data_IF_327989505224
#
_entry.id   IF_327989505224
#
_cell.length_a   1.000
_cell.length_b   1.000
_cell.length_c   1.000
_cell.angle_alpha   90.00
_cell.angle_beta   90.00
_cell.angle_gamma   90.00
#
_symmetry.space_group_name_H-M   'P 1'
#
loop_
_entity.id
_entity.type
_entity.pdbx_description
1 polymer ?
#
# COMPACT_ATOMS: atom_id res chain seq x y z
N UNK A 1 -1.85 3.09 -6.99
CA UNK A 1 -3.20 3.65 -7.05
C UNK A 1 -3.59 4.63 -8.14
N UNK A 2 -3.42 4.37 -9.10
CA UNK A 2 -3.94 5.55 -10.00
C UNK A 2 -5.60 5.60 -10.26
N UNK A 3 -6.03 6.95 -10.44
CA UNK A 3 -7.36 7.02 -10.40
C UNK A 3 -8.31 6.20 -11.60
N UNK A 4 -7.67 5.77 -12.49
CA UNK A 4 -8.50 4.77 -13.27
C UNK A 4 -8.51 3.00 -12.43
N UNK A 5 -7.65 3.32 -11.64
CA UNK A 5 -7.85 1.65 -10.99
C UNK A 5 -8.78 1.90 -9.52
N UNK A 6 -9.28 3.56 -9.44
CA UNK A 6 -9.96 3.49 -8.97
C UNK A 6 -11.89 3.42 -8.96
N UNK A 7 -11.41 4.18 -10.54
CA UNK A 7 -13.02 3.65 -11.51
C UNK A 7 -13.14 2.16 -11.57
N UNK A 8 -12.46 0.86 -10.96
CA UNK A 8 -13.22 0.12 -11.72
C UNK A 8 -13.78 -0.61 -10.43
N UNK A 9 -13.77 0.19 -8.78
CA UNK A 9 -14.70 0.03 -7.51
C UNK A 9 -15.70 0.63 -7.60
N UNK A 10 -16.30 1.64 -9.00
CA UNK A 10 -17.62 2.19 -8.96
C UNK A 10 -18.50 1.15 -9.08
N UNK A 11 -19.16 0.86 -8.16
CA UNK A 11 -20.52 0.50 -7.83
C UNK A 11 -20.66 -1.02 -5.97
N UNK A 12 -19.89 -1.37 -6.08
CA UNK A 12 -19.61 -2.13 -4.90
C UNK A 12 -18.51 -2.31 -3.94
N UNK A 13 -17.34 -1.58 -4.24
CA UNK A 13 -16.06 -2.06 -3.37
C UNK A 13 -16.64 -1.41 -2.38
N UNK A 14 -16.62 -1.72 -1.00
CA UNK A 14 -16.38 -1.71 0.30
C UNK A 14 -15.29 -1.01 0.64
N UNK A 15 -14.71 0.13 1.49
CA UNK A 15 -13.63 0.90 1.97
C UNK A 15 -12.74 0.00 2.09
N UNK A 16 -12.98 -1.36 2.84
CA UNK A 16 -12.03 -2.44 2.91
C UNK A 16 -11.45 -2.81 1.63
N UNK A 17 -12.00 -3.06 0.78
CA UNK A 17 -11.85 -3.65 -1.16
C UNK A 17 -11.02 -2.68 -1.39
N UNK A 18 -11.37 -1.58 -1.10
CA UNK A 18 -10.06 -0.22 -1.66
C UNK A 18 -8.74 -0.15 -0.82
N UNK A 19 -9.12 -0.44 0.37
CA UNK A 19 -7.65 -0.66 1.58
C UNK A 19 -6.97 -2.14 0.91
N UNK A 20 -7.60 -2.57 0.68
CA UNK A 20 -7.09 -4.19 0.34
C UNK A 20 -6.10 -4.29 -0.78
N UNK A 21 -6.91 -3.22 -1.77
CA UNK A 21 -6.47 -3.20 -2.87
C UNK A 21 -5.01 -2.09 -3.19
N UNK A 22 -5.30 -0.88 -2.32
CA UNK A 22 -4.20 0.15 -2.01
C UNK A 22 -2.48 -0.54 -1.19
N UNK A 23 -1.76 -0.70 -2.44
CA UNK A 23 -1.02 -1.30 -1.76
C UNK A 23 -0.09 -0.26 -1.18
N UNK A 24 -0.12 -0.68 0.00
CA UNK A 24 0.71 -0.02 1.71
C UNK A 24 1.90 -0.27 1.74
N UNK A 25 2.69 -1.57 0.82
CA UNK A 25 3.50 -1.95 1.09
C UNK A 25 4.46 -2.20 -0.09
N UNK A 26 6.00 -1.53 0.30
CA UNK A 26 6.92 -1.46 -0.71
C UNK A 26 7.99 -2.34 -0.74
N UNK A 27 8.59 -3.15 -1.60
CA UNK A 27 9.80 -4.19 -1.08
C UNK A 27 11.01 -3.39 -2.31
N UNK A 28 11.86 -2.18 -1.91
CA UNK A 28 12.61 -1.69 -2.10
C UNK A 28 13.68 -2.73 -2.36
N UNK A 29 14.01 -2.80 -4.00
CA UNK A 29 15.06 -3.67 -5.21
C UNK A 29 16.51 -3.26 -4.67
N UNK A 30 16.68 -2.19 -4.40
CA UNK A 30 18.21 -1.75 -4.29
C UNK A 30 18.45 -2.28 -2.85
N UNK A 31 17.82 -2.01 -1.40
CA UNK A 31 18.41 -2.30 -0.70
C UNK A 31 17.42 -3.61 0.22
N UNK A 32 16.77 -3.97 -0.54
CA UNK A 32 15.59 -5.57 0.09
C UNK A 32 14.93 -5.46 1.45
N UNK A 33 14.51 -4.28 1.70
CA UNK A 33 14.09 -3.48 2.62
C UNK A 33 12.36 -3.52 2.41
N UNK A 34 11.64 -3.95 3.22
CA UNK A 34 10.30 -3.85 3.51
C UNK A 34 9.74 -2.91 3.62
N UNK A 35 8.98 -1.52 3.38
CA UNK A 35 8.70 -0.40 3.49
C UNK A 35 7.35 -0.58 3.80
N UNK A 36 6.70 -0.18 4.55
CA UNK A 36 5.14 -0.15 5.31
C UNK A 36 5.10 1.65 5.48
N UNK A 37 3.69 1.63 4.41
CA UNK A 37 2.64 3.22 4.49
C UNK A 37 1.87 3.07 4.99
N UNK A 38 1.95 3.40 6.67
CA UNK A 38 0.35 2.85 7.42
C UNK A 38 -0.80 3.99 7.60
N UNK A 39 0.14 5.21 7.00
CA UNK A 39 -0.41 6.74 6.95
C UNK A 39 -0.45 7.45 6.09
N UNK A 40 -0.18 6.37 4.68
CA UNK A 40 -0.06 6.77 3.58
C UNK A 40 0.77 7.56 2.87
N UNK A 41 1.34 7.97 1.61
CA UNK A 41 2.63 8.28 1.38
C UNK A 41 3.18 9.80 1.50
N UNK A 42 2.19 10.25 2.48
CA UNK A 42 2.63 11.65 2.55
C UNK A 42 3.60 11.57 4.34
N UNK A 43 3.53 10.40 4.40
CA UNK A 43 3.71 10.22 5.65
C UNK A 43 5.71 8.83 5.87
N UNK A 44 6.46 9.49 6.71
CA UNK A 44 7.27 8.60 6.48
C UNK A 44 6.84 6.79 6.43
N UNK A 45 7.45 6.01 5.36
CA UNK A 45 7.29 4.64 5.95
C UNK A 45 8.23 3.62 6.96
N UNK A 46 7.62 3.19 7.60
CA UNK A 46 8.16 2.30 8.51
C UNK A 46 9.30 0.71 7.91
N UNK A 47 10.19 0.99 8.07
CA UNK A 47 11.01 -0.47 7.61
C UNK A 47 10.76 -1.63 8.49
N UNK A 48 9.97 -2.80 7.85
CA UNK A 48 9.90 -3.66 8.66
C UNK A 48 10.90 -4.69 8.36
N UNK A 49 11.35 -5.43 9.55
CA UNK A 49 12.58 -6.40 9.21
C UNK A 49 12.29 -7.29 10.15
N UNK A 50 12.33 -8.59 9.32
CA UNK A 50 11.55 -10.14 9.91
C UNK A 50 12.47 -10.04 11.15
N UNK A 51 11.44 -10.44 12.59
CA UNK A 51 12.27 -11.04 13.68
C UNK A 51 12.86 -12.09 13.56
N UNK A 52 13.96 -12.73 13.92
CA UNK A 52 14.91 -13.76 13.46
C UNK A 52 14.71 -14.79 14.66
#
# INVERSE_FOLDING_TARGET
>A
MSDTDFDEFSGRATADDVYAAAQHAFRCPTCDRLHVFWSGLAEPSTVYTREG
#
